data_IF_759142126329
#
_entry.id   IF_759142126329
#
_cell.length_a   1.000
_cell.length_b   1.000
_cell.length_c   1.000
_cell.angle_alpha   90.00
_cell.angle_beta   90.00
_cell.angle_gamma   90.00
#
_symmetry.space_group_name_H-M   'P 1'
#
loop_
_entity.id
_entity.type
_entity.pdbx_description
1 polymer ?
#
# COMPACT_ATOMS: atom_id res chain seq x y z
N UNK A 1 -19.31 -5.47 -9.28
CA UNK A 1 -18.05 -4.39 -9.38
C UNK A 1 -17.62 -3.20 -8.74
N UNK A 2 -18.92 -2.52 -7.87
CA UNK A 2 -18.64 -1.52 -7.25
C UNK A 2 -18.22 -1.90 -6.09
N UNK A 3 -18.33 -3.12 -5.28
CA UNK A 3 -18.21 -3.66 -3.90
C UNK A 3 -16.66 -3.96 -4.12
N UNK A 4 -15.94 -4.63 -5.45
CA UNK A 4 -14.54 -4.94 -5.20
C UNK A 4 -13.37 -3.29 -5.19
N UNK A 5 -13.95 -2.23 -5.41
CA UNK A 5 -13.42 -1.21 -5.70
C UNK A 5 -13.71 -0.55 -3.99
N UNK A 6 -15.05 -0.45 -3.54
CA UNK A 6 -14.50 0.04 -2.48
C UNK A 6 -14.09 -0.12 -1.12
N UNK A 7 -14.02 -1.96 -1.48
CA UNK A 7 -13.07 -2.58 -0.51
C UNK A 7 -12.03 -2.15 -0.93
N UNK A 8 -11.12 -1.27 -1.78
CA UNK A 8 -9.67 -1.60 -2.41
C UNK A 8 -9.36 0.25 -2.06
N UNK A 9 -10.00 1.05 -1.70
CA UNK A 9 -10.08 2.15 -1.15
C UNK A 9 -9.57 2.75 0.01
N UNK A 10 -10.16 1.63 0.88
CA UNK A 10 -9.99 1.44 2.06
C UNK A 10 -8.64 0.72 2.22
N UNK A 11 -7.97 -0.42 1.62
CA UNK A 11 -6.85 -1.03 1.42
C UNK A 11 -5.67 -0.18 0.86
N UNK A 12 -5.37 0.84 0.13
CA UNK A 12 -4.90 1.68 -0.77
C UNK A 12 -4.55 3.22 0.74
N UNK A 13 -5.71 3.26 1.35
CA UNK A 13 -5.36 4.23 2.56
C UNK A 13 -4.60 3.93 3.37
N UNK A 14 -4.78 2.22 3.84
CA UNK A 14 -3.86 1.56 5.00
C UNK A 14 -2.69 1.56 4.63
N UNK A 15 -2.18 1.08 3.08
CA UNK A 15 -0.90 1.03 3.03
C UNK A 15 -0.40 2.10 2.68
N UNK A 16 -1.41 3.26 2.29
CA UNK A 16 -0.49 4.45 2.10
C UNK A 16 0.37 4.88 3.08
N UNK A 17 0.07 4.26 4.39
CA UNK A 17 0.25 4.69 5.86
C UNK A 17 2.03 4.29 5.74
N UNK A 18 2.58 3.07 4.87
CA UNK A 18 3.84 2.51 5.32
C UNK A 18 4.77 3.91 4.63
N UNK A 19 4.51 4.75 4.06
CA UNK A 19 4.78 6.06 3.01
C UNK A 19 4.76 6.83 3.70
N UNK A 20 4.18 7.27 4.87
CA UNK A 20 4.44 8.61 5.56
C UNK A 20 5.85 8.52 6.23
N UNK A 21 6.10 9.69 6.37
CA UNK A 21 7.33 10.05 7.14
C UNK A 21 7.53 9.98 8.61
N UNK A 22 6.38 9.18 9.37
CA UNK A 22 5.64 9.37 10.51
C UNK A 22 5.91 8.02 10.84
N UNK A 23 6.69 7.18 11.91
CA UNK A 23 6.79 6.04 12.29
C UNK A 23 5.31 5.39 13.29
N UNK A 24 4.91 4.64 12.67
CA UNK A 24 4.10 3.53 12.74
C UNK A 24 4.33 3.19 14.25
N UNK A 25 3.15 3.22 14.57
CA UNK A 25 3.26 2.37 16.14
C UNK A 25 1.92 1.47 16.30
N UNK A 26 1.62 1.00 17.42
CA UNK A 26 1.67 -0.50 17.96
C UNK A 26 0.02 -0.16 17.32
N UNK A 27 -1.06 0.77 17.59
CA UNK A 27 -2.33 1.11 17.32
C UNK A 27 -2.20 1.24 15.75
N UNK A 28 -1.65 1.68 15.09
CA UNK A 28 -1.47 2.16 13.80
C UNK A 28 -1.50 0.55 12.86
N UNK A 29 -0.46 -0.19 13.71
CA UNK A 29 -0.52 -1.50 12.76
C UNK A 29 -1.96 -2.24 13.08
N UNK A 30 -2.22 -2.27 14.59
CA UNK A 30 -3.68 -2.79 14.91
C UNK A 30 -4.91 -2.56 13.66
N UNK A 31 -5.04 -1.21 14.18
CA UNK A 31 -5.97 -0.22 12.77
C UNK A 31 -5.92 -0.82 11.28
N UNK A 32 -4.11 -0.83 10.75
CA UNK A 32 -3.98 -1.51 9.70
C UNK A 32 -4.37 -2.84 9.17
N UNK A 33 -4.09 -3.88 10.03
CA UNK A 33 -4.34 -5.24 10.37
C UNK A 33 -6.06 -5.25 10.25
N UNK A 34 -7.12 -4.65 11.28
CA UNK A 34 -8.46 -4.82 11.06
C UNK A 34 -8.66 -4.44 9.53
N UNK A 35 -8.36 -3.55 9.07
CA UNK A 35 -9.01 -3.23 7.36
C UNK A 35 -8.18 -4.04 6.75
N UNK A 36 -7.09 -4.87 6.52
CA UNK A 36 -6.86 -5.83 5.96
C UNK A 36 -7.82 -7.56 6.45
N UNK A 37 -7.93 -7.63 7.30
CA UNK A 37 -9.18 -8.86 7.91
C UNK A 37 -10.26 -8.40 7.37
N UNK A 38 -10.61 -7.06 7.32
CA UNK A 38 -12.48 -6.38 6.47
C UNK A 38 -12.35 -6.68 5.13
N UNK A 39 -11.36 -6.81 4.70
CA UNK A 39 -11.33 -6.62 3.25
C UNK A 39 -11.68 -8.45 2.70
N UNK A 40 -11.34 -9.23 3.20
CA UNK A 40 -11.41 -10.79 3.20
C UNK A 40 -10.35 -10.48 1.98
N UNK A 41 -9.39 -10.07 1.84
CA UNK A 41 -8.18 -10.23 0.84
C UNK A 41 -7.23 -11.00 1.46
N UNK A 42 -6.06 -11.92 0.54
CA UNK A 42 -5.06 -12.82 1.15
C UNK A 42 -4.38 -11.68 1.31
N UNK A 43 -3.19 -11.95 2.30
CA UNK A 43 -1.60 -11.18 2.33
C UNK A 43 -0.76 -11.39 1.37
N UNK A 44 -0.96 -12.30 0.19
CA UNK A 44 -0.25 -12.37 -1.04
C UNK A 44 -1.23 -10.94 -1.82
N UNK A 45 -2.47 -11.04 -1.95
CA UNK A 45 -3.59 -10.17 -2.89
C UNK A 45 -2.70 -8.94 -1.86
N UNK A 46 -3.11 -8.27 -0.83
CA UNK A 46 -2.62 -7.19 -0.50
C UNK A 46 -1.36 -7.05 -0.53
N UNK A 47 -0.60 -7.60 -0.86
CA UNK A 47 1.15 -7.24 -1.33
C UNK A 47 1.14 -7.15 -3.14
N UNK A 48 0.42 -7.59 -3.57
CA UNK A 48 -0.07 -7.12 -5.08
C UNK A 48 -0.53 -5.96 -4.91
N UNK A 49 -1.34 -5.50 -4.25
CA UNK A 49 -2.11 -4.61 -4.26
C UNK A 49 -1.20 -3.72 -4.06
N UNK A 50 0.26 -3.33 -2.69
CA UNK A 50 0.76 -2.42 -2.47
C UNK A 50 1.81 -2.49 -3.75
N UNK A 51 2.29 -3.21 -4.50
CA UNK A 51 3.53 -3.70 -4.90
C UNK A 51 2.81 -2.70 -6.72
N UNK A 52 1.85 -2.94 -6.64
CA UNK A 52 1.48 -2.34 -8.36
C UNK A 52 0.28 -1.31 -8.49
N UNK A 53 -0.23 -0.45 -7.20
CA UNK A 53 -1.32 0.17 -7.12
C UNK A 53 -0.91 1.17 -6.38
N UNK A 54 -0.16 0.49 -5.22
CA UNK A 54 0.23 2.31 -4.31
C UNK A 54 1.28 2.56 -4.61
N UNK A 55 2.64 1.54 -4.30
CA UNK A 55 3.67 1.74 -4.62
C UNK A 55 4.46 2.57 -5.54
N UNK A 56 3.50 2.36 -7.31
CA UNK A 56 3.38 3.39 -8.22
C UNK A 56 3.50 5.10 -7.97
N UNK A 57 2.36 4.90 -7.10
CA UNK A 57 2.01 6.77 -6.61
C UNK A 57 3.08 7.04 -5.85
N UNK A 58 3.18 6.20 -4.28
CA UNK A 58 4.22 6.74 -3.53
C UNK A 58 5.69 6.71 -3.45
N UNK A 59 6.03 5.85 -4.38
CA UNK A 59 7.66 5.42 -4.59
C UNK A 59 8.69 6.92 -4.33
N UNK A 60 8.28 7.92 -5.28
CA UNK A 60 8.34 9.10 -5.32
C UNK A 60 8.93 9.86 -3.56
N UNK A 61 7.87 9.58 -2.99
CA UNK A 61 7.74 10.04 -1.33
C UNK A 61 8.78 9.22 -0.84
N UNK A 62 9.47 7.97 -1.08
CA UNK A 62 10.60 7.41 -0.24
C UNK A 62 12.06 7.89 -0.81
N UNK A 63 12.02 8.66 -1.75
CA UNK A 63 12.99 9.22 -2.36
C UNK A 63 13.17 10.61 -2.33
N UNK A 64 12.30 11.49 -1.81
CA UNK A 64 12.42 13.08 -2.07
C UNK A 64 12.20 13.71 -0.61
N UNK A 65 12.92 14.52 0.01
CA UNK A 65 12.62 14.78 1.45
C UNK A 65 12.45 16.47 1.06
N UNK A 66 11.34 16.39 1.13
CA UNK A 66 10.75 17.88 0.59
C UNK A 66 9.27 17.76 1.06
N UNK A 67 9.53 18.06 2.50
CA UNK A 67 8.56 18.76 3.75
C UNK A 67 8.03 16.86 4.24
N UNK A 68 7.19 16.89 5.74
CA UNK A 68 7.00 16.23 6.10
C UNK A 68 5.58 15.76 5.74
N UNK A 69 5.46 14.39 5.42
CA UNK A 69 4.17 14.03 4.58
C UNK A 69 3.38 13.40 6.09
N UNK A 70 2.11 14.04 6.79
CA UNK A 70 1.36 13.92 7.40
C UNK A 70 -0.05 13.61 7.04
N UNK A 71 0.06 13.11 5.99
CA UNK A 71 -1.13 12.80 4.93
C UNK A 71 -1.29 12.48 3.73
N UNK A 72 -1.94 11.90 2.85
CA UNK A 72 -2.40 11.97 1.34
C UNK A 72 -3.83 12.64 1.29
N UNK A 73 -3.81 13.29 0.66
CA UNK A 73 -5.18 13.54 -0.46
C UNK A 73 -5.98 12.68 -0.60
N UNK A 74 -7.15 12.23 -0.30
CA UNK A 74 -8.26 10.60 -0.28
C UNK A 74 -8.35 10.90 -1.44
N UNK A 75 -8.85 12.00 -2.24
CA UNK A 75 -9.35 11.85 -3.56
C UNK A 75 -8.02 11.60 -4.57
N UNK A 76 -7.14 12.51 -4.39
CA UNK A 76 -5.95 12.21 -4.87
C UNK A 76 -5.60 10.46 -4.83
N UNK A 77 -5.69 10.16 -3.77
CA UNK A 77 -4.48 8.82 -3.87
C UNK A 77 -5.81 7.84 -4.29
N UNK A 78 -6.98 8.00 -4.14
CA UNK A 78 -7.68 7.14 -4.44
C UNK A 78 -7.74 7.04 -6.36
N UNK A 79 -7.88 8.25 -6.94
CA UNK A 79 -7.84 8.57 -8.23
C UNK A 79 -6.61 7.79 -8.68
N UNK A 80 -5.14 8.25 -8.21
CA UNK A 80 -4.00 8.03 -8.79
C UNK A 80 -3.99 6.17 -8.99
N UNK A 81 -4.11 5.43 -7.30
CA UNK A 81 -4.47 4.56 -7.24
C UNK A 81 -5.31 3.58 -8.30
N UNK A 82 -6.51 4.55 -8.54
CA UNK A 82 -7.65 3.97 -9.67
C UNK A 82 -7.27 3.63 -11.06
N UNK A 83 -6.18 4.62 -11.39
CA UNK A 83 -5.63 4.12 -12.72
C UNK A 83 -4.47 3.33 -12.48
N UNK A 84 -3.00 3.02 -11.66
CA UNK A 84 -2.69 1.62 -11.62
C UNK A 84 -3.36 0.36 -11.28
N UNK A 85 -4.65 0.29 -10.90
CA UNK A 85 -4.93 -0.57 -10.79
C UNK A 85 -5.53 -1.03 -12.12
N UNK A 86 -6.17 0.22 -13.30
CA UNK A 86 -6.26 -0.13 -14.30
C UNK A 86 -5.08 -0.64 -15.35
N UNK A 87 -4.09 -0.35 -15.05
CA UNK A 87 -2.90 -0.62 -15.60
C UNK A 87 -2.64 -2.00 -15.29
N UNK A 88 -3.09 -2.61 -14.25
CA UNK A 88 -2.20 -3.49 -13.57
C UNK A 88 -2.55 -5.14 -14.34
N UNK A 89 -3.29 -5.08 -15.63
CA UNK A 89 -2.84 -6.01 -16.48
C UNK A 89 -1.77 -5.74 -17.94
N UNK A 90 -0.95 -4.89 -17.29
CA UNK A 90 -0.08 -3.79 -18.47
C UNK A 90 1.16 -4.92 -18.47
N UNK A 91 1.50 -5.19 -18.92
CA UNK A 91 3.20 -6.52 -18.52
C UNK A 91 4.44 -5.48 -18.02
N UNK A 92 4.08 -4.57 -19.22
CA UNK A 92 5.38 -3.32 -19.13
C UNK A 92 5.30 -2.55 -17.96
N UNK A 93 4.11 -2.18 -17.46
CA UNK A 93 3.83 -1.56 -16.06
C UNK A 93 4.28 -2.79 -14.72
N UNK A 94 4.07 -4.10 -14.92
CA UNK A 94 4.24 -4.72 -13.97
C UNK A 94 5.69 -4.91 -13.78
N UNK A 95 6.18 -5.04 -15.50
CA UNK A 95 7.98 -5.52 -14.75
C UNK A 95 8.69 -3.98 -14.51
N UNK A 96 8.29 -2.54 -14.72
CA UNK A 96 8.80 -1.79 -14.51
C UNK A 96 8.45 -1.46 -12.67
N UNK A 97 7.85 -1.59 -12.66
CA UNK A 97 7.57 -1.45 -11.13
C UNK A 97 7.99 -2.90 -9.94
N UNK A 98 8.15 -3.74 -10.84
CA UNK A 98 8.89 -4.96 -9.70
C UNK A 98 10.62 -4.66 -9.52
N UNK A 99 10.46 -4.06 -11.02
CA UNK A 99 12.31 -3.80 -10.34
C UNK A 99 12.74 -2.27 -9.72
N UNK A 100 11.63 -1.40 -9.68
CA UNK A 100 11.91 -0.02 -9.02
C UNK A 100 11.74 -0.59 -7.56
N UNK A 101 10.85 -1.43 -7.42
CA UNK A 101 10.78 -2.20 -5.98
C UNK A 101 11.40 -2.76 -5.30
N UNK A 102 12.53 -3.88 -6.30
CA UNK A 102 13.70 -4.25 -6.01
C UNK A 102 14.52 -3.39 -5.25
N UNK A 103 14.65 -2.18 -5.18
CA UNK A 103 15.14 -1.30 -5.12
C UNK A 103 14.75 -0.79 -3.86
N UNK A 104 13.58 -0.47 -3.05
CA UNK A 104 12.65 0.21 -2.39
C UNK A 104 12.21 -0.52 -1.53
N UNK A 105 12.21 -1.72 -1.87
CA UNK A 105 11.21 -2.65 -0.77
C UNK A 105 11.36 -2.80 0.94
N UNK A 106 12.61 -2.76 0.53
CA UNK A 106 13.28 -2.69 2.02
C UNK A 106 13.05 -1.94 3.13
N UNK A 107 12.54 -0.78 2.51
CA UNK A 107 11.69 0.28 3.50
C UNK A 107 10.28 0.32 3.78
N UNK A 108 9.34 -0.88 3.42
CA UNK A 108 8.16 -1.25 3.65
C UNK A 108 8.38 -3.02 3.94
N UNK A 109 9.08 -3.58 3.97
CA UNK A 109 9.46 -5.19 4.21
C UNK A 109 9.59 -5.05 5.61
N UNK A 110 10.09 -3.72 6.80
CA UNK A 110 9.23 -4.37 8.19
C UNK A 110 7.93 -4.19 8.13
N UNK A 111 6.85 -3.40 7.91
CA UNK A 111 5.60 -2.85 7.93
C UNK A 111 5.07 -4.66 7.80
N UNK A 112 5.55 -4.69 6.79
CA UNK A 112 4.54 -5.97 6.50
C UNK A 112 4.92 -7.91 7.26
N UNK A 113 6.40 -7.56 7.30
CA UNK A 113 6.77 -8.37 8.77
C UNK A 113 6.01 -8.07 10.05
N UNK A 114 5.76 -7.23 10.20
CA UNK A 114 4.99 -6.55 11.76
C UNK A 114 3.53 -6.66 11.34
N UNK A 115 2.84 -7.00 10.21
CA UNK A 115 1.34 -7.06 9.44
C UNK A 115 1.10 -8.50 9.58
N UNK A 116 2.27 -9.23 9.52
CA UNK A 116 2.02 -10.90 9.55
C UNK A 116 2.37 -11.58 10.36
N UNK A 117 2.74 -10.84 11.16
CA UNK A 117 3.29 -11.28 12.54
C UNK A 117 1.78 -11.25 13.44
N UNK A 118 0.87 -10.32 13.34
CA UNK A 118 -0.56 -9.76 13.44
C UNK A 118 -1.42 -10.84 13.07
N UNK A 119 -1.58 -11.38 12.00
CA UNK A 119 -2.40 -11.64 11.26
C UNK A 119 -2.53 -13.41 11.03
N UNK A 120 -1.10 -13.57 11.97
CA UNK A 120 -0.64 -14.91 12.39
C UNK A 120 -1.06 -15.20 13.80
N UNK A 121 -1.17 -14.44 14.24
CA UNK A 121 -0.75 -14.93 15.85
C UNK A 121 -2.72 -14.64 16.74
N UNK A 122 -3.24 -15.52 16.50
CA UNK A 122 -4.38 -16.55 16.78
C UNK A 122 -4.51 -15.98 18.54
#
# INVERSE_FOLDING_TARGET
>A
MQQKLENRKEVWKAISLFYLDTELQEPDYKYITEIFKKSNLTLAELKEIDLLEVFPALQLNLTNVAGEWAGFDEEWLIKVCTENYNKRGNKLFKTITKLRNVFSYWMRKKHWEIIEGLCNAK
#
